data_IF_239986897512
#
_entry.id   IF_239986897512
#
_cell.length_a   1.000
_cell.length_b   1.000
_cell.length_c   1.000
_cell.angle_alpha   90.00
_cell.angle_beta   90.00
_cell.angle_gamma   90.00
#
_symmetry.space_group_name_H-M   'P 1'
#
loop_
_entity.id
_entity.type
_entity.pdbx_description
1 polymer ?
#
# COMPACT_ATOMS: atom_id res chain seq x y z
N UNK A 1 -35.41 -28.94 -13.41
CA UNK A 1 -35.36 -27.74 -12.61
C UNK A 1 -34.49 -27.13 -11.14
N UNK A 2 -33.95 -28.62 -10.72
CA UNK A 2 -33.13 -28.13 -9.62
C UNK A 2 -31.75 -28.13 -9.94
N UNK A 3 -31.07 -28.66 -11.06
CA UNK A 3 -29.51 -28.53 -11.59
C UNK A 3 -29.39 -26.99 -11.95
N UNK A 4 -30.37 -26.76 -12.50
CA UNK A 4 -29.75 -24.64 -12.83
C UNK A 4 -29.61 -23.82 -11.52
N UNK A 5 -30.65 -24.07 -10.04
CA UNK A 5 -30.14 -23.35 -9.38
C UNK A 5 -28.99 -23.48 -8.94
N UNK A 6 -28.30 -24.58 -8.69
CA UNK A 6 -27.22 -24.92 -8.27
C UNK A 6 -26.48 -24.37 -8.86
N UNK A 7 -26.40 -24.01 -10.24
CA UNK A 7 -25.38 -23.37 -11.22
C UNK A 7 -25.58 -21.87 -11.25
N UNK A 8 -26.72 -21.02 -10.69
CA UNK A 8 -26.19 -19.44 -10.18
C UNK A 8 -26.03 -18.89 -9.38
N UNK A 9 -25.91 -20.45 -7.89
CA UNK A 9 -25.10 -19.90 -7.03
C UNK A 9 -23.69 -20.04 -7.19
N UNK A 10 -23.09 -20.59 -7.48
CA UNK A 10 -21.46 -20.94 -8.27
C UNK A 10 -21.18 -19.87 -9.21
N UNK A 11 -21.92 -18.86 -9.65
CA UNK A 11 -21.58 -17.47 -10.43
C UNK A 11 -21.63 -16.31 -9.87
N UNK A 12 -22.42 -16.59 -8.43
CA UNK A 12 -22.50 -15.23 -7.50
C UNK A 12 -21.11 -15.22 -6.44
N UNK A 13 -21.31 -16.47 -6.26
CA UNK A 13 -19.39 -16.59 -4.88
C UNK A 13 -18.25 -15.48 -5.46
N UNK A 14 -17.94 -15.47 -6.98
CA UNK A 14 -17.35 -14.92 -7.59
C UNK A 14 -17.08 -13.20 -7.59
N UNK A 15 -17.85 -12.51 -6.51
CA UNK A 15 -18.13 -10.75 -6.27
C UNK A 15 -16.98 -10.97 -5.65
N UNK A 16 -16.07 -10.27 -6.80
CA UNK A 16 -14.72 -9.89 -6.41
C UNK A 16 -14.90 -8.23 -5.50
N UNK A 17 -14.47 -9.13 -3.76
CA UNK A 17 -13.84 -7.95 -2.93
C UNK A 17 -12.86 -7.63 -3.49
N UNK A 18 -12.74 -6.03 -4.08
CA UNK A 18 -10.76 -5.54 -4.32
C UNK A 18 -10.67 -5.48 -3.07
N UNK A 19 -9.75 -6.18 -2.55
CA UNK A 19 -9.18 -6.62 -1.71
C UNK A 19 -8.14 -5.67 -1.24
N UNK A 20 -7.53 -5.03 -0.05
CA UNK A 20 -6.54 -3.84 0.18
C UNK A 20 -5.21 -4.64 0.14
N UNK A 21 -5.03 -5.65 0.23
CA UNK A 21 -4.35 -6.85 -0.55
C UNK A 21 -3.89 -6.94 -1.63
N UNK A 22 -4.59 -6.71 -2.78
CA UNK A 22 -4.81 -6.37 -4.40
C UNK A 22 -4.20 -5.10 -4.30
N UNK A 23 -4.83 -3.90 -4.02
CA UNK A 23 -4.53 -2.63 -3.85
C UNK A 23 -2.69 -2.49 -3.80
N UNK A 24 -2.32 -2.91 -2.41
CA UNK A 24 -1.31 -2.69 -2.00
C UNK A 24 0.08 -3.62 -2.73
N UNK A 25 -0.58 -4.37 -3.61
CA UNK A 25 0.37 -5.47 -4.20
C UNK A 25 0.52 -4.65 -5.68
N UNK A 26 -0.47 -3.81 -5.69
CA UNK A 26 0.36 -2.96 -6.87
C UNK A 26 0.75 -2.02 -6.50
N UNK A 27 0.95 -1.54 -5.25
CA UNK A 27 1.82 -0.53 -5.01
C UNK A 27 3.66 -1.14 -5.00
N UNK A 28 3.41 -2.05 -4.67
CA UNK A 28 5.01 -2.75 -4.41
C UNK A 28 5.46 -3.20 -6.03
N UNK A 29 4.00 -3.36 -6.84
CA UNK A 29 4.24 -3.31 -8.34
C UNK A 29 5.06 -1.90 -8.49
N UNK A 30 4.40 -0.85 -8.48
CA UNK A 30 5.21 0.38 -9.04
C UNK A 30 6.42 0.97 -8.11
N UNK A 31 6.57 0.64 -7.33
CA UNK A 31 8.06 0.65 -6.70
C UNK A 31 8.94 -0.68 -7.69
N UNK A 32 9.44 0.11 -8.79
CA UNK A 32 10.68 -0.37 -9.87
C UNK A 32 11.45 -0.47 -9.12
N UNK A 33 12.05 -1.74 -8.96
CA UNK A 33 12.72 -2.57 -7.91
C UNK A 33 14.45 -2.14 -8.38
N UNK A 34 14.75 -1.17 -9.23
CA UNK A 34 15.45 -0.77 -10.25
C UNK A 34 16.04 0.89 -9.86
N UNK A 35 14.91 1.16 -9.22
CA UNK A 35 15.35 2.76 -8.41
C UNK A 35 15.93 2.31 -6.54
N UNK A 36 16.65 2.96 -5.87
CA UNK A 36 17.24 2.59 -5.15
C UNK A 36 16.27 3.91 -3.56
N UNK A 37 16.17 3.20 -2.69
CA UNK A 37 15.32 4.51 -1.58
C UNK A 37 16.60 5.38 -1.10
N UNK A 38 16.37 6.33 -1.46
CA UNK A 38 17.40 7.35 -0.63
C UNK A 38 16.68 8.28 0.09
N UNK A 39 17.53 9.33 0.63
CA UNK A 39 17.03 10.41 1.75
C UNK A 39 16.09 11.01 1.74
N UNK A 40 15.47 11.47 0.15
CA UNK A 40 14.99 12.24 -0.10
C UNK A 40 13.47 11.49 0.15
N UNK A 41 13.39 10.26 0.47
CA UNK A 41 12.41 9.24 0.21
C UNK A 41 11.62 9.30 1.51
N UNK A 42 12.70 9.69 2.22
CA UNK A 42 11.95 10.10 3.90
C UNK A 42 11.07 10.77 4.46
N UNK A 43 11.39 11.74 3.26
CA UNK A 43 9.99 12.69 4.02
C UNK A 43 9.22 12.93 3.01
N UNK A 44 9.04 12.17 2.20
CA UNK A 44 7.76 11.87 1.20
C UNK A 44 6.49 11.43 2.16
N UNK A 45 5.02 11.49 1.78
CA UNK A 45 3.92 11.55 1.90
C UNK A 45 3.34 10.01 1.85
N UNK A 46 2.80 9.63 2.34
CA UNK A 46 2.45 7.69 2.02
C UNK A 46 1.70 7.54 0.93
N UNK A 47 1.80 9.31 0.29
CA UNK A 47 0.92 8.86 -1.00
C UNK A 47 0.52 10.49 -2.22
N UNK A 48 0.99 10.08 -3.00
CA UNK A 48 0.78 11.56 -3.84
C UNK A 48 -0.40 12.84 -3.08
N UNK A 49 0.21 14.17 -2.97
CA UNK A 49 -0.40 15.03 -2.33
C UNK A 49 -2.17 15.36 -3.22
N UNK A 50 -2.39 14.77 -4.57
CA UNK A 50 -3.55 14.48 -5.06
C UNK A 50 -4.42 13.28 -5.09
N UNK A 51 -4.88 13.25 -4.45
CA UNK A 51 -5.62 11.60 -4.06
C UNK A 51 -7.35 11.97 -4.08
N UNK A 52 -8.14 11.57 -4.87
CA UNK A 52 -9.38 10.93 -4.63
C UNK A 52 -9.55 9.91 -3.95
N UNK A 53 -9.82 9.68 -3.00
CA UNK A 53 -10.58 8.56 -2.50
C UNK A 53 -11.51 7.90 -3.41
N UNK A 54 -11.23 7.51 -4.17
CA UNK A 54 -12.25 6.67 -5.38
C UNK A 54 -13.58 5.73 -4.72
N UNK A 55 -12.82 4.67 -3.97
CA UNK A 55 -12.98 3.47 -3.38
C UNK A 55 -12.87 2.63 -1.72
N UNK A 56 -12.05 3.69 -1.25
CA UNK A 56 -11.85 3.11 0.32
C UNK A 56 -10.68 3.53 0.43
N UNK A 57 -9.98 2.94 1.78
CA UNK A 57 -9.42 3.15 2.66
C UNK A 57 -8.29 1.99 3.01
N UNK A 58 -7.20 2.02 3.01
CA UNK A 58 -6.00 0.45 3.39
C UNK A 58 -5.18 1.38 4.15
N UNK A 59 -5.15 0.21 5.05
CA UNK A 59 -3.68 -0.08 6.14
C UNK A 59 -2.43 -0.16 5.36
N UNK A 60 -1.41 0.73 5.27
CA UNK A 60 0.40 0.95 4.54
C UNK A 60 0.72 1.38 6.23
N UNK A 61 2.33 0.90 5.98
CA UNK A 61 3.58 1.25 6.42
C UNK A 61 4.39 2.34 5.66
N UNK A 62 4.61 3.26 6.54
CA UNK A 62 5.69 4.42 5.98
C UNK A 62 6.45 4.85 7.04
N UNK A 63 8.15 5.37 6.77
CA UNK A 63 8.65 6.09 7.69
C UNK A 63 8.28 7.32 7.78
N UNK A 64 8.19 7.29 9.48
CA UNK A 64 8.02 8.88 10.11
C UNK A 64 9.33 8.95 10.63
N UNK A 65 9.76 10.65 10.27
CA UNK A 65 11.46 10.87 10.54
C UNK A 65 11.07 11.45 12.10
N UNK A 66 10.02 12.03 12.36
CA UNK A 66 9.77 12.10 14.10
C UNK A 66 9.64 11.39 14.79
N UNK A 67 8.84 9.87 14.36
CA UNK A 67 8.78 9.20 15.95
C UNK A 67 10.33 8.15 15.23
N UNK A 68 10.99 8.47 14.49
CA UNK A 68 12.02 7.72 13.73
C UNK A 68 11.81 6.17 13.80
N UNK A 69 10.76 5.53 13.14
CA UNK A 69 10.25 4.38 13.22
C UNK A 69 9.30 4.43 11.50
N UNK A 70 9.14 2.94 12.07
CA UNK A 70 8.02 2.91 10.74
C UNK A 70 6.28 2.75 11.16
N UNK A 71 5.59 3.65 10.71
CA UNK A 71 4.54 3.99 11.31
C UNK A 71 3.49 3.68 10.62
N UNK A 72 2.51 3.15 11.18
CA UNK A 72 0.88 2.55 10.46
C UNK A 72 0.18 3.77 10.02
N UNK A 73 -0.28 3.63 8.94
CA UNK A 73 -1.44 5.05 8.14
C UNK A 73 -2.50 4.35 7.27
N UNK A 74 -3.15 5.37 7.28
CA UNK A 74 -4.10 5.44 5.91
C UNK A 74 -3.97 5.36 4.73
N UNK A 75 -4.17 4.78 3.54
CA UNK A 75 -3.49 5.08 2.05
C UNK A 75 -5.14 4.77 1.38
N UNK A 76 -5.55 6.05 0.43
CA UNK A 76 -6.85 5.48 -0.07
C UNK A 76 -6.72 4.65 -1.33
N UNK A 77 -7.86 4.00 -1.62
CA UNK A 77 -7.39 3.01 -2.66
C UNK A 77 -7.81 3.64 -4.07
N UNK A 78 -7.10 3.68 -4.84
CA UNK A 78 -6.79 3.79 -6.08
C UNK A 78 -5.74 5.29 -6.26
N UNK A 79 -4.92 5.65 -5.24
CA UNK A 79 -4.41 6.64 -4.92
C UNK A 79 -2.80 5.84 -5.29
N UNK A 80 -1.79 6.79 -5.93
CA UNK A 80 -0.70 6.46 -6.52
C UNK A 80 0.59 6.32 -5.18
N UNK A 81 0.98 5.33 -4.27
CA UNK A 81 1.64 5.77 -3.44
C UNK A 81 3.05 6.37 -4.16
N UNK A 82 3.68 7.24 -2.49
CA UNK A 82 5.13 7.32 -2.89
C UNK A 82 5.94 6.32 -2.46
N UNK A 83 7.16 6.47 -2.77
CA UNK A 83 8.40 5.39 -2.18
C UNK A 83 8.33 4.96 -1.08
N UNK A 84 7.83 6.22 0.14
CA UNK A 84 7.19 5.74 1.16
C UNK A 84 6.38 4.99 1.65
N UNK A 85 6.00 4.25 1.02
CA UNK A 85 4.64 3.91 0.95
C UNK A 85 5.01 2.30 1.26
N UNK A 86 4.69 1.08 2.31
CA UNK A 86 5.34 -0.08 2.62
C UNK A 86 4.22 -0.88 3.09
N UNK A 87 3.85 -2.05 2.53
CA UNK A 87 2.73 -3.42 2.65
C UNK A 87 3.22 -3.90 3.87
N UNK A 88 4.32 -3.66 4.64
CA UNK A 88 4.21 -4.07 6.13
C UNK A 88 5.40 -3.43 6.84
N UNK A 89 5.35 -3.61 8.00
CA UNK A 89 6.19 -2.39 9.07
C UNK A 89 7.82 -3.36 8.46
N UNK A 90 7.93 -4.70 8.02
CA UNK A 90 9.36 -5.37 7.93
C UNK A 90 9.90 -4.70 6.79
N UNK A 91 8.81 -4.55 5.43
CA UNK A 91 9.24 -3.96 4.22
C UNK A 91 9.82 -2.57 4.47
N UNK A 92 9.20 -1.77 5.40
CA UNK A 92 9.10 -0.21 5.48
C UNK A 92 11.00 -0.22 6.67
N UNK A 93 10.98 -1.35 7.35
CA UNK A 93 12.29 -1.46 8.77
C UNK A 93 13.27 -1.62 7.74
N UNK A 94 13.44 -2.48 6.72
CA UNK A 94 14.57 -3.14 5.55
C UNK A 94 14.73 -2.60 4.98
N UNK A 95 13.88 -1.05 4.76
CA UNK A 95 14.59 -0.31 3.36
C UNK A 95 14.48 0.95 4.13
N UNK A 96 13.78 1.66 5.11
CA UNK A 96 13.68 2.94 5.11
C UNK A 96 14.57 3.03 6.17
N UNK A 97 14.56 2.43 7.69
CA UNK A 97 15.56 2.57 8.57
C UNK A 97 16.96 2.61 8.27
N UNK A 98 18.03 1.64 7.49
CA UNK A 98 19.38 2.17 7.62
C UNK A 98 19.76 3.42 6.47
N UNK A 99 18.74 4.26 6.06
CA UNK A 99 18.26 5.11 5.06
C UNK A 99 18.46 6.34 5.77
N UNK A 100 17.06 6.25 6.60
CA UNK A 100 17.03 7.28 7.39
C UNK A 100 16.95 7.66 8.85
N UNK A 101 17.73 6.67 9.44
CA UNK A 101 17.85 6.81 10.52
C UNK A 101 18.67 7.84 10.91
N UNK A 102 18.71 8.51 12.20
CA UNK A 102 19.89 10.03 11.80
C UNK A 102 19.72 10.83 11.37
N UNK A 103 18.37 11.38 10.40
CA UNK A 103 18.55 12.74 9.87
C UNK A 103 17.44 13.35 10.48
N UNK A 104 17.88 14.40 10.86
CA UNK A 104 16.96 15.27 11.90
C UNK A 104 16.94 16.93 10.88
#
# INVERSE_FOLDING_TARGET
>A
MKVVIFLLFFIAAVNTRFSCRDSLRSYSLVRSESEPFTVADCFLPIQGKVCYRLYGSCDAWTWDVKDSDCVKEVVGIGCRPSKNSFKSYEECALTARPVCNGIN
#
